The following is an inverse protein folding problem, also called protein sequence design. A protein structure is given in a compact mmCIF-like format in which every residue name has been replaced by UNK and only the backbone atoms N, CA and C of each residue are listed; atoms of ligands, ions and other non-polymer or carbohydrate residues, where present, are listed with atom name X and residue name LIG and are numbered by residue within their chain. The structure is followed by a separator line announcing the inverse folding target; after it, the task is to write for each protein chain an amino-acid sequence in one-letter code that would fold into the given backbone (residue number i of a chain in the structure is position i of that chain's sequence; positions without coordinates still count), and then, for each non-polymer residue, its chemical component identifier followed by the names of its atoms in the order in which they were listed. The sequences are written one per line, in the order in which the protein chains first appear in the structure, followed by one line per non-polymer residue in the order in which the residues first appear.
data_IF_846691071069
#
_entry.id   IF_846691071069
#
_cell.length_a   1.000
_cell.length_b   1.000
_cell.length_c   1.000
_cell.angle_alpha   90.00
_cell.angle_beta   90.00
_cell.angle_gamma   90.00
#
_symmetry.space_group_name_H-M   'P 1'
#
loop_
_entity.id
_entity.type
_entity.pdbx_description
1 polymer ?
#
# COMPACT_ATOMS: atom_id res chain seq x y z
N UNK A 1 -16.11 3.94 -24.02
CA UNK A 1 -16.36 2.86 -24.30
C UNK A 1 -16.36 2.69 -22.62
N UNK A 2 -17.34 3.16 -21.85
CA UNK A 2 -17.38 2.86 -20.33
C UNK A 2 -17.57 1.33 -19.72
N UNK A 3 -16.41 0.59 -19.83
CA UNK A 3 -17.13 -0.82 -18.96
C UNK A 3 -17.72 -1.17 -17.92
N UNK A 4 -18.62 -1.40 -17.83
CA UNK A 4 -19.33 -1.49 -16.39
C UNK A 4 -18.67 -2.23 -15.55
N UNK A 5 -17.93 -1.47 -14.43
CA UNK A 5 -17.27 -2.12 -13.80
C UNK A 5 -18.20 -1.98 -12.21
N UNK A 6 -18.93 -3.53 -12.21
CA UNK A 6 -20.21 -3.70 -11.25
C UNK A 6 -19.73 -2.96 -9.87
N UNK A 7 -20.92 -2.92 -9.41
CA UNK A 7 -20.82 -2.37 -7.66
C UNK A 7 -19.74 -2.45 -7.49
N UNK A 8 -19.04 -1.57 -6.51
CA UNK A 8 -17.75 -1.62 -5.98
C UNK A 8 -18.06 -2.52 -4.32
N UNK A 9 -17.44 -3.38 -4.15
CA UNK A 9 -17.63 -4.15 -3.14
C UNK A 9 -16.25 -4.38 -1.98
N UNK A 10 -15.87 -3.81 -3.07
CA UNK A 10 -14.09 -3.04 -1.86
C UNK A 10 -14.00 -2.85 -0.41
N UNK A 11 -15.16 -2.67 0.05
CA UNK A 11 -15.49 -2.22 1.15
C UNK A 11 -15.66 -3.68 1.95
N UNK A 12 -16.73 -4.75 1.75
CA UNK A 12 -16.68 -5.96 1.85
C UNK A 12 -15.23 -6.79 1.94
N UNK A 13 -14.83 -6.52 0.66
CA UNK A 13 -13.70 -7.47 0.50
C UNK A 13 -12.80 -6.93 1.60
N UNK A 14 -12.52 -5.72 1.90
CA UNK A 14 -11.52 -5.69 2.62
C UNK A 14 -11.92 -5.65 4.35
N UNK A 15 -13.14 -5.63 4.68
CA UNK A 15 -14.10 -6.36 5.81
C UNK A 15 -13.25 -7.40 6.28
N UNK A 16 -13.13 -8.54 5.02
CA UNK A 16 -13.65 -9.92 5.51
C UNK A 16 -11.62 -10.01 5.17
N UNK A 17 -11.23 -9.18 4.38
CA UNK A 17 -9.46 -9.44 4.94
C UNK A 17 -8.98 -9.41 6.30
N UNK A 18 -9.48 -8.09 7.16
CA UNK A 18 -8.94 -7.33 8.00
C UNK A 18 -9.55 -8.54 9.56
N UNK A 19 -11.17 -8.53 9.23
CA UNK A 19 -11.86 -8.77 10.74
C UNK A 19 -11.81 -10.07 10.47
N UNK A 20 -11.74 -11.22 9.33
CA UNK A 20 -11.73 -12.72 9.46
C UNK A 20 -10.39 -13.41 8.87
N UNK A 21 -10.29 -13.28 7.72
CA UNK A 21 -8.84 -13.65 7.67
C UNK A 21 -7.59 -13.25 8.07
N UNK A 22 -7.40 -12.41 8.32
CA UNK A 22 -6.34 -11.74 9.24
C UNK A 22 -6.24 -12.80 10.26
N UNK A 23 -7.10 -12.18 11.43
CA UNK A 23 -7.23 -12.95 12.92
C UNK A 23 -6.97 -14.75 12.30
N UNK A 24 -8.04 -15.17 11.33
CA UNK A 24 -8.00 -16.27 11.30
C UNK A 24 -6.13 -17.22 10.77
N UNK A 25 -5.67 -16.04 10.04
CA UNK A 25 -4.00 -16.42 10.24
C UNK A 25 -3.72 -16.59 10.98
N UNK A 26 -3.38 -15.54 11.73
CA UNK A 26 -2.74 -15.20 13.31
C UNK A 26 -3.05 -16.22 13.85
N UNK A 27 -4.23 -17.01 13.95
CA UNK A 27 -4.66 -18.20 15.32
C UNK A 27 -4.37 -19.68 14.89
N UNK A 28 -3.58 -19.37 13.43
CA UNK A 28 -3.40 -21.06 12.41
C UNK A 28 -1.99 -21.17 12.31
N UNK A 29 -1.28 -19.73 12.44
CA UNK A 29 -0.13 -19.86 12.15
C UNK A 29 0.98 -19.12 13.16
N UNK A 30 2.24 -19.14 12.85
CA UNK A 30 3.32 -18.61 13.82
C UNK A 30 3.24 -17.25 13.11
N UNK A 31 2.33 -16.60 13.45
CA UNK A 31 3.18 -14.52 12.90
C UNK A 31 3.28 -13.95 13.98
N UNK A 32 3.85 -13.12 13.39
CA UNK A 32 3.96 -11.62 14.63
C UNK A 32 2.60 -10.74 13.83
N UNK A 33 1.49 -10.63 14.99
CA UNK A 33 0.61 -10.49 14.71
C UNK A 33 0.16 -8.72 14.67
N UNK A 34 1.23 -7.82 14.74
CA UNK A 34 1.03 -6.69 14.81
C UNK A 34 1.57 -6.01 13.78
N UNK A 35 0.69 -4.84 13.79
CA UNK A 35 0.68 -4.16 12.23
C UNK A 35 1.94 -3.81 11.59
N UNK A 36 3.31 -3.76 12.04
CA UNK A 36 4.36 -3.07 11.98
C UNK A 36 4.66 -4.41 11.18
N UNK A 37 4.40 -5.31 11.72
CA UNK A 37 4.74 -6.81 10.92
C UNK A 37 4.01 -7.50 9.99
N UNK A 38 2.50 -6.90 10.11
CA UNK A 38 1.85 -6.95 8.63
C UNK A 38 1.80 -5.96 7.76
N UNK A 39 1.23 -6.17 6.44
CA UNK A 39 1.13 -5.76 5.24
C UNK A 39 0.08 -6.45 4.26
N UNK A 40 0.00 -5.55 3.14
CA UNK A 40 -1.21 -6.05 2.06
C UNK A 40 -0.62 -5.36 0.92
N UNK A 41 -0.64 -5.94 -0.41
CA UNK A 41 -0.06 -5.42 -0.98
C UNK A 41 -0.96 -5.90 -2.70
N UNK A 42 -0.23 -5.19 -3.69
CA UNK A 42 -0.92 -5.83 -5.34
C UNK A 42 -0.49 -4.66 -6.13
N UNK A 43 -0.88 -5.29 -7.14
CA UNK A 43 -0.49 -4.38 -8.55
C UNK A 43 -1.51 -3.98 -9.29
N UNK A 44 -2.00 -2.72 -10.01
CA UNK A 44 -3.14 -2.77 -10.44
C UNK A 44 -4.25 -1.88 -9.97
N UNK A 45 -6.03 -2.88 -10.36
CA UNK A 45 -6.27 -2.93 -9.38
C UNK A 45 -5.88 -3.34 -7.63
N UNK A 46 -5.39 -4.22 -7.34
CA UNK A 46 -4.63 -4.89 -6.52
C UNK A 46 -3.85 -3.74 -5.36
N UNK A 47 -3.35 -2.64 -6.38
CA UNK A 47 -2.35 -1.74 -5.44
C UNK A 47 -3.98 -1.08 -4.90
N UNK A 48 -5.03 -0.52 -5.53
CA UNK A 48 -6.13 0.21 -5.64
C UNK A 48 -6.64 -0.18 -4.10
N UNK A 49 -7.59 -1.75 -4.35
CA UNK A 49 -7.54 -2.05 -2.87
C UNK A 49 -6.46 -2.30 -1.78
N UNK A 50 -5.35 -2.32 -2.07
CA UNK A 50 -4.70 -2.41 -0.68
C UNK A 50 -4.31 -0.81 -0.36
N UNK A 51 -4.46 0.00 -0.68
CA UNK A 51 -4.53 1.77 -0.51
C UNK A 51 -6.02 2.02 0.37
N UNK A 52 -6.60 0.99 -0.31
CA UNK A 52 -8.09 1.37 0.52
C UNK A 52 -8.22 0.31 1.94
N UNK A 53 -7.11 -0.44 1.79
CA UNK A 53 -6.90 -1.53 2.63
C UNK A 53 -6.32 -0.99 4.36
N UNK A 54 -5.07 -0.33 3.87
CA UNK A 54 -4.26 0.47 4.85
C UNK A 54 -5.29 1.81 5.23
N UNK A 55 -6.04 2.48 4.36
CA UNK A 55 -6.82 3.69 5.01
C UNK A 55 -7.51 3.34 5.73
N UNK A 56 -8.51 2.18 5.70
CA UNK A 56 -10.02 1.69 6.23
C UNK A 56 -9.13 1.10 7.40
N UNK A 57 -8.17 0.13 7.81
CA UNK A 57 -7.91 -0.67 8.69
C UNK A 57 -6.29 -0.36 8.99
N UNK A 58 -5.91 0.91 9.99
CA UNK A 58 -4.27 1.23 9.55
C UNK A 58 -3.92 0.37 11.19
N UNK A 59 -5.24 0.10 11.87
CA UNK A 59 -4.24 -0.84 12.93
C UNK A 59 -3.65 -2.36 12.67
N UNK A 60 -4.43 -2.45 11.09
CA UNK A 60 -3.82 -3.90 10.72
C UNK A 60 -3.03 -3.67 9.98
N UNK A 61 -3.01 -3.28 9.37
CA UNK A 61 -1.80 -2.59 7.71
C UNK A 61 -0.97 -1.77 8.45
N UNK A 62 0.39 -2.13 8.75
CA UNK A 62 1.18 -1.14 8.68
C UNK A 62 2.65 -1.14 7.47
N UNK A 63 1.82 -1.89 6.36
CA UNK A 63 3.07 -1.85 5.50
C UNK A 63 2.14 -2.25 3.96
N UNK A 64 2.68 -1.16 3.18
CA UNK A 64 1.77 -1.22 2.20
C UNK A 64 2.64 -1.54 1.07
N UNK A 65 2.38 -2.91 -0.34
CA UNK A 65 3.39 -2.93 -1.11
C UNK A 65 1.91 -2.62 -2.68
N UNK A 66 2.45 -1.32 -3.00
CA UNK A 66 1.75 -0.83 -3.99
C UNK A 66 2.15 -0.82 -5.78
N UNK A 67 2.06 -1.31 -6.52
CA UNK A 67 2.21 -1.70 -7.92
C UNK A 67 1.45 -0.75 -8.67
N UNK A 68 1.93 0.24 -9.61
CA UNK A 68 1.56 0.43 -10.68
C UNK A 68 -0.45 0.81 -10.57
N UNK A 69 -0.71 1.56 -9.58
CA UNK A 69 -2.04 0.95 -8.39
C UNK A 69 -3.15 1.94 -9.83
N UNK A 70 -4.22 1.40 -9.66
CA UNK A 70 -5.25 2.02 -10.88
C UNK A 70 -5.92 3.24 -10.09
N UNK A 71 -5.07 4.13 -9.42
CA UNK A 71 -6.00 5.79 -8.81
C UNK A 71 -6.79 6.44 -9.60
N UNK A 72 -6.82 5.84 -11.30
CA UNK A 72 -7.61 6.55 -11.79
C UNK A 72 -9.00 5.98 -11.84
N UNK A 73 -9.04 4.47 -11.19
CA UNK A 73 -10.22 3.77 -10.81
C UNK A 73 -11.58 4.49 -9.51
N UNK A 74 -10.67 5.31 -9.03
CA UNK A 74 -11.28 6.19 -7.80
C UNK A 74 -10.54 7.68 -7.32
N UNK A 75 -11.31 8.30 -8.31
CA UNK A 75 -10.80 10.08 -8.39
C UNK A 75 -11.20 10.85 -7.42
N UNK A 76 -12.18 9.94 -6.48
CA UNK A 76 -12.94 10.81 -5.20
C UNK A 76 -12.69 9.58 -4.13
N UNK A 77 -11.30 8.95 -3.84
CA UNK A 77 -10.90 8.60 -2.84
C UNK A 77 -10.91 9.41 -1.64
N UNK A 78 -11.62 9.88 -0.88
CA UNK A 78 -11.80 10.39 0.00
C UNK A 78 -10.56 10.49 1.30
N UNK A 79 -9.41 10.78 0.86
CA UNK A 79 -8.39 10.05 1.78
C UNK A 79 -8.51 11.09 3.05
N UNK A 80 -8.96 12.32 2.95
CA UNK A 80 -9.72 12.50 4.64
C UNK A 80 -9.98 12.07 5.59
N UNK A 81 -10.43 10.88 5.67
CA UNK A 81 -11.58 10.09 6.10
C UNK A 81 -10.36 9.00 6.93
N UNK A 82 -9.59 9.10 6.65
CA UNK A 82 -8.51 8.44 7.58
C UNK A 82 -8.35 8.94 8.62
N UNK A 83 -8.72 8.79 10.09
CA UNK A 83 -9.39 9.07 10.86
C UNK A 83 -7.51 8.64 12.08
N UNK A 84 -6.52 9.45 11.76
CA UNK A 84 -5.06 9.30 12.00
C UNK A 84 -5.32 10.34 13.74
N UNK A 85 -5.93 9.43 14.20
CA UNK A 85 -6.53 10.45 15.72
C UNK A 85 -4.92 10.10 16.46
N UNK A 86 -4.47 8.49 16.12
CA UNK A 86 -3.14 7.88 16.28
C UNK A 86 -2.18 7.83 15.55
N UNK A 87 -1.17 8.38 16.17
CA UNK A 87 -0.12 7.78 15.27
C UNK A 87 0.47 6.68 15.09
N UNK A 88 0.48 6.01 13.98
CA UNK A 88 0.71 4.80 13.17
C UNK A 88 2.20 4.82 12.09
N UNK A 89 3.13 4.15 13.07
CA UNK A 89 4.31 3.80 11.74
C UNK A 89 3.87 3.06 11.21
N UNK A 90 3.73 3.52 9.56
CA UNK A 90 3.41 2.96 8.62
C UNK A 90 4.74 3.08 7.68
N UNK A 91 4.37 2.00 6.71
CA UNK A 91 5.56 2.34 5.59
C UNK A 91 5.05 1.62 3.83
N UNK A 92 5.05 2.83 3.20
CA UNK A 92 4.20 2.60 2.01
C UNK A 92 5.72 2.44 0.88
N UNK A 93 5.65 1.07 0.14
CA UNK A 93 6.43 1.24 -0.88
C UNK A 93 5.33 1.06 -2.61
N UNK A 94 6.16 1.84 -2.87
CA UNK A 94 5.07 2.10 -4.83
C UNK A 94 6.10 2.23 -5.81
N UNK A 95 6.08 1.01 -6.60
CA UNK A 95 6.17 1.13 -7.87
C UNK A 95 5.60 1.47 -8.68
N UNK A 96 6.01 2.29 -10.16
CA UNK A 96 5.21 2.70 -11.52
C UNK A 96 6.13 2.90 -12.80
N UNK A 97 6.08 2.68 -13.72
CA UNK A 97 7.04 2.65 -15.07
C UNK A 97 6.11 3.91 -15.50
N UNK A 98 6.97 4.97 -15.78
CA UNK A 98 6.84 6.22 -16.87
C UNK A 98 5.94 5.88 -18.21
N UNK A 99 6.30 4.43 -18.63
CA UNK A 99 5.76 3.93 -19.82
C UNK A 99 4.32 3.69 -19.88
N UNK A 100 3.70 3.18 -18.60
CA UNK A 100 2.52 3.06 -18.65
C UNK A 100 1.34 3.91 -18.78
N UNK A 101 1.78 5.42 -18.38
CA UNK A 101 0.39 6.33 -19.00
C UNK A 101 1.27 7.42 -18.19
N UNK A 102 0.61 9.00 -19.22
CA UNK A 102 1.21 10.14 -18.70
C UNK A 102 0.23 10.58 -17.18
N UNK A 103 -0.70 10.00 -17.15
CA UNK A 103 -1.29 9.74 -15.41
C UNK A 103 -1.10 9.50 -13.99
N UNK A 104 0.40 8.31 -14.60
CA UNK A 104 0.45 6.70 -13.50
C UNK A 104 1.54 7.69 -12.60
N UNK A 105 2.80 8.51 -12.89
CA UNK A 105 3.36 9.31 -11.98
C UNK A 105 2.56 10.22 -11.18
N UNK A 106 1.86 11.24 -12.32
CA UNK A 106 1.26 12.40 -11.46
C UNK A 106 0.34 11.75 -10.40
N UNK A 107 -0.05 10.68 -10.78
CA UNK A 107 -1.60 10.68 -9.53
C UNK A 107 -1.04 9.61 -8.26
N UNK A 108 0.56 8.88 -8.35
CA UNK A 108 1.30 8.39 -7.78
C UNK A 108 1.65 9.84 -6.71
N UNK A 109 2.00 11.00 -7.37
CA UNK A 109 2.67 12.07 -6.41
C UNK A 109 1.70 12.32 -5.68
N UNK A 110 0.53 12.68 -6.33
CA UNK A 110 -0.72 13.40 -5.89
C UNK A 110 -1.37 12.58 -4.08
N UNK A 111 -1.61 11.33 -4.76
CA UNK A 111 -2.09 10.44 -3.07
C UNK A 111 -0.94 10.55 -2.14
N UNK A 112 0.50 10.59 -2.76
CA UNK A 112 1.65 10.73 -1.68
C UNK A 112 1.58 12.24 -0.76
N UNK A 113 1.45 13.23 -1.34
CA UNK A 113 0.83 14.56 -0.87
C UNK A 113 -0.33 14.21 -0.47
N UNK A 114 -1.72 14.05 -0.65
CA UNK A 114 -2.98 13.87 -0.09
C UNK A 114 -2.73 13.27 1.30
N UNK A 115 -1.45 12.26 1.27
CA UNK A 115 -1.61 11.61 2.48
C UNK A 115 -0.47 12.59 3.56
N UNK A 116 0.60 13.40 3.17
CA UNK A 116 1.73 14.00 3.83
C UNK A 116 0.85 15.27 4.36
N UNK A 117 -0.27 15.71 3.53
CA UNK A 117 -0.95 16.84 3.85
C UNK A 117 -1.84 17.30 5.31
N UNK A 118 -2.15 15.33 5.39
CA UNK A 118 -3.17 15.53 6.72
C UNK A 118 -2.48 15.24 7.98
N UNK A 119 -1.58 16.09 8.04
CA UNK A 119 -0.87 16.53 9.30
C UNK A 119 -0.20 15.56 10.27
N UNK A 120 0.97 16.14 11.11
CA UNK A 120 1.64 15.55 11.72
C UNK A 120 1.21 14.28 12.53
N UNK A 121 0.15 13.57 12.86
CA UNK A 121 -0.47 12.69 13.73
C UNK A 121 0.04 11.04 12.89
N UNK A 122 0.33 11.21 11.88
CA UNK A 122 0.69 9.39 11.07
C UNK A 122 2.11 9.79 10.78
N UNK A 123 2.78 9.24 11.53
CA UNK A 123 4.59 8.56 10.80
C UNK A 123 4.34 7.65 9.48
N UNK A 124 4.27 8.36 8.53
CA UNK A 124 4.14 7.56 7.03
C UNK A 124 5.23 7.45 6.49
N UNK A 125 6.45 6.84 6.13
CA UNK A 125 7.21 7.13 5.20
C UNK A 125 7.16 6.26 3.85
N UNK A 126 7.66 6.98 2.81
CA UNK A 126 7.19 6.05 1.56
C UNK A 126 8.44 5.95 1.02
N UNK A 127 8.44 5.26 -0.11
CA UNK A 127 9.78 5.12 -1.07
C UNK A 127 9.20 4.33 -2.77
N UNK A 128 9.39 5.16 -3.13
CA UNK A 128 8.87 5.74 -4.61
C UNK A 128 9.79 4.88 -5.34
N UNK A 129 9.65 3.87 -6.09
CA UNK A 129 10.54 3.41 -7.26
C UNK A 129 10.09 3.90 -8.69
N UNK A 130 10.47 4.91 -9.33
CA UNK A 130 10.09 5.08 -10.87
C UNK A 130 10.82 4.88 -11.79
N UNK A 131 10.33 3.78 -12.36
CA UNK A 131 11.00 3.15 -13.66
C UNK A 131 10.73 3.96 -14.96
N UNK A 132 11.86 4.57 -15.55
CA UNK A 132 11.63 5.26 -16.74
C UNK A 132 11.15 4.22 -18.12
N UNK A 133 11.49 3.28 -17.69
CA UNK A 133 11.41 2.48 -19.04
C UNK A 133 9.79 1.04 -18.69
N UNK A 134 9.78 1.43 -17.41
CA UNK A 134 8.90 0.43 -16.43
C UNK A 134 7.48 0.57 -17.38
N UNK A 135 7.05 -0.87 -17.47
CA UNK A 135 5.30 -0.68 -18.43
C UNK A 135 4.36 -1.55 -17.30
N UNK A 136 3.23 -1.61 -17.68
CA UNK A 136 2.42 -1.89 -16.08
C UNK A 136 2.40 -3.82 -16.83
N UNK A 137 3.22 -4.37 -16.31
CA UNK A 137 2.81 -5.65 -16.16
C UNK A 137 3.93 -6.50 -15.16
N UNK A 138 3.86 -7.66 -15.38
CA UNK A 138 4.14 -8.82 -14.29
C UNK A 138 5.82 -9.04 -14.23
N UNK A 139 5.99 -8.89 -15.56
CA UNK A 139 7.39 -9.40 -15.44
C UNK A 139 8.26 -8.25 -14.29
N UNK A 140 7.79 -6.88 -14.57
CA UNK A 140 8.73 -5.42 -13.90
C UNK A 140 8.02 -5.63 -12.60
N UNK A 141 6.90 -5.80 -11.95
CA UNK A 141 6.69 -6.05 -10.66
C UNK A 141 7.20 -7.34 -9.85
N UNK A 142 7.40 -8.35 -10.76
CA UNK A 142 8.19 -9.84 -10.22
C UNK A 142 9.95 -9.12 -9.69
N UNK A 143 10.69 -8.40 -10.36
CA UNK A 143 11.80 -7.72 -10.28
C UNK A 143 11.86 -7.01 -8.89
N UNK A 144 10.42 -6.47 -9.10
CA UNK A 144 9.91 -5.18 -7.69
C UNK A 144 9.90 -5.56 -6.56
N UNK A 145 9.55 -7.04 -6.45
CA UNK A 145 8.84 -7.40 -5.49
C UNK A 145 9.72 -7.50 -4.17
N UNK A 146 11.08 -8.15 -4.37
CA UNK A 146 12.49 -8.31 -3.41
C UNK A 146 13.22 -6.84 -2.63
N UNK A 147 12.73 -6.32 -3.63
CA UNK A 147 13.19 -4.70 -2.68
C UNK A 147 12.20 -3.77 -1.79
N UNK A 148 10.94 -4.34 -2.59
CA UNK A 148 9.63 -3.63 -1.86
C UNK A 148 9.38 -4.71 -0.62
N UNK A 149 9.57 -5.62 -0.60
CA UNK A 149 9.71 -6.54 0.68
C UNK A 149 10.86 -6.36 1.95
N UNK A 150 12.52 -6.13 1.40
CA UNK A 150 13.29 -5.78 2.15
C UNK A 150 13.32 -4.24 2.97
N UNK A 151 12.59 -3.21 2.24
CA UNK A 151 12.46 -1.98 2.70
C UNK A 151 11.37 -2.33 3.71
N UNK A 152 10.07 -2.74 3.25
CA UNK A 152 8.73 -2.54 4.20
C UNK A 152 9.31 -3.70 5.53
N UNK A 153 9.88 -4.53 5.35
CA UNK A 153 10.01 -5.30 6.35
C UNK A 153 11.76 -5.37 6.96
N UNK A 154 12.72 -4.77 6.15
CA UNK A 154 14.01 -6.03 6.64
C UNK A 154 14.79 -4.73 7.07
N UNK A 155 14.72 -3.11 7.11
CA UNK A 155 15.70 -2.34 7.23
C UNK A 155 15.71 -1.90 9.12
N UNK A 156 14.90 -2.40 9.42
CA UNK A 156 15.00 -2.05 11.09
C UNK A 156 16.29 -3.34 11.48
N UNK A 157 16.44 -4.36 11.00
CA UNK A 157 17.50 -5.71 11.43
C UNK A 157 18.59 -5.00 11.24
N UNK A 158 19.52 -4.09 10.39
CA UNK A 158 20.71 -3.23 9.68
C UNK A 158 21.07 -2.18 10.64
N UNK A 159 19.83 -1.64 11.31
CA UNK A 159 20.21 -0.84 12.10
C UNK A 159 21.06 -1.07 13.49
N UNK A 160 20.38 -2.56 14.15
CA UNK A 160 20.70 -3.04 15.23
C UNK A 160 22.00 -3.75 15.52
N UNK A 161 22.65 -4.61 14.29
CA UNK A 161 23.62 -4.64 13.89
C UNK A 161 24.57 -3.98 14.29
N UNK A 162 24.73 -2.94 13.84
CA UNK A 162 25.75 -1.35 13.86
C UNK A 162 25.98 -0.97 15.44
N UNK A 163 25.08 -1.24 16.51
CA UNK A 163 25.03 -0.60 17.85
C UNK A 163 25.62 -1.75 19.01
N UNK A 164 26.19 -3.26 18.43
CA UNK A 164 26.81 -4.25 19.72
C UNK A 164 28.27 -4.39 18.84
#
# INVERSE_FOLDING_TARGET
TGGNLGKGEGKKYVRFLADTLKPYVDKHFRTIPDRTHTGIGGSSMGGLISIYAGLMYPEVYGRLLIFSPSLWAAPNIHFHAINLEEAHDTRVYIYAGEGESNTMVPNIKKFQQAIQNQGSAANVEFDLSIDPNGHHNEARWGREFPKAIAWLFLINQVKKIKHN
#
